data_IF_037470558819
#
_entry.id   IF_037470558819
#
_cell.length_a   1.000
_cell.length_b   1.000
_cell.length_c   1.000
_cell.angle_alpha   90.00
_cell.angle_beta   90.00
_cell.angle_gamma   90.00
#
_symmetry.space_group_name_H-M   'P 1'
#
loop_
_entity.id
_entity.type
_entity.pdbx_description
1 polymer ?
#
# COMPACT_ATOMS: atom_id res chain seq x y z
N UNK A 1 28.81 24.11 -34.69
CA UNK A 1 28.41 24.80 -32.87
C UNK A 1 29.82 25.24 -32.62
N UNK A 2 30.21 26.49 -32.30
CA UNK A 2 31.20 26.83 -31.38
C UNK A 2 31.81 25.86 -30.67
N UNK A 3 32.72 25.40 -30.48
CA UNK A 3 33.54 24.97 -29.96
C UNK A 3 33.04 24.45 -28.16
N UNK A 4 33.12 25.85 -28.18
CA UNK A 4 32.60 25.57 -25.95
C UNK A 4 31.32 25.23 -26.50
N UNK A 5 30.34 25.02 -27.29
CA UNK A 5 28.89 24.27 -27.02
C UNK A 5 29.43 22.80 -26.92
N UNK A 6 30.08 22.51 -27.83
CA UNK A 6 30.48 20.87 -27.79
C UNK A 6 30.95 20.17 -26.47
N UNK A 7 32.02 21.17 -26.10
CA UNK A 7 32.53 20.85 -25.03
C UNK A 7 31.67 20.37 -23.83
N UNK A 8 30.15 21.25 -23.23
CA UNK A 8 29.02 21.65 -22.54
C UNK A 8 28.94 20.27 -22.67
N UNK A 9 28.30 19.88 -23.82
CA UNK A 9 27.44 18.79 -24.05
C UNK A 9 28.05 17.68 -23.85
N UNK A 10 29.38 17.56 -24.00
CA UNK A 10 30.21 16.17 -23.93
C UNK A 10 30.07 16.08 -22.04
N UNK A 11 30.53 17.56 -21.30
CA UNK A 11 30.85 17.41 -20.07
C UNK A 11 29.32 17.01 -19.36
N UNK A 12 28.27 17.61 -19.89
CA UNK A 12 26.75 17.24 -19.74
C UNK A 12 26.59 15.20 -19.77
N UNK A 13 26.80 14.65 -20.71
CA UNK A 13 26.84 13.73 -21.26
C UNK A 13 27.86 12.85 -20.16
N UNK A 14 29.02 13.30 -19.85
CA UNK A 14 29.87 12.29 -18.59
C UNK A 14 29.31 12.49 -17.40
N UNK A 15 28.82 13.53 -17.11
CA UNK A 15 28.05 13.86 -15.68
C UNK A 15 26.95 12.89 -15.68
N UNK A 16 26.16 13.16 -16.53
CA UNK A 16 25.03 11.64 -16.59
C UNK A 16 25.23 10.19 -16.37
N UNK A 17 26.40 10.02 -17.54
CA UNK A 17 26.75 8.83 -17.67
C UNK A 17 27.22 8.02 -16.27
N UNK A 18 28.14 9.20 -15.20
CA UNK A 18 28.74 8.93 -14.38
C UNK A 18 27.89 8.81 -12.92
N UNK A 19 26.82 9.72 -13.13
CA UNK A 19 25.57 9.63 -12.19
C UNK A 19 24.51 8.37 -12.69
N UNK A 20 24.22 8.08 -13.54
CA UNK A 20 23.84 6.78 -14.00
C UNK A 20 24.86 4.80 -13.69
N UNK A 21 26.10 5.60 -13.41
CA UNK A 21 26.71 4.59 -13.33
C UNK A 21 27.15 4.24 -11.34
N UNK A 22 26.91 5.76 -10.88
CA UNK A 22 26.97 5.57 -9.42
C UNK A 22 25.14 5.32 -8.79
N UNK A 23 24.20 4.65 -9.67
CA UNK A 23 22.69 4.72 -9.00
C UNK A 23 22.37 5.54 -8.90
N UNK A 24 22.98 7.12 -9.80
CA UNK A 24 21.65 8.37 -9.39
C UNK A 24 20.76 8.24 -9.71
N UNK A 25 19.78 7.14 -10.04
CA UNK A 25 18.78 7.17 -11.07
C UNK A 25 17.37 8.12 -9.93
N UNK A 26 16.81 9.18 -10.15
CA UNK A 26 15.98 9.63 -8.79
C UNK A 26 14.87 9.36 -8.62
N UNK A 27 14.33 7.96 -9.64
CA UNK A 27 13.43 7.64 -9.99
C UNK A 27 12.74 6.35 -10.69
N UNK A 28 13.32 5.42 -9.47
CA UNK A 28 12.28 4.05 -9.79
C UNK A 28 13.00 3.44 -8.42
N UNK A 29 11.69 2.47 -8.01
CA UNK A 29 11.66 1.23 -7.19
C UNK A 29 11.43 1.87 -5.72
N UNK A 30 10.16 1.85 -5.30
CA UNK A 30 9.99 1.32 -4.12
C UNK A 30 11.10 0.07 -3.66
N UNK A 31 12.26 0.18 -2.99
CA UNK A 31 12.53 -1.04 -2.68
C UNK A 31 12.16 -1.14 -1.31
N UNK A 32 11.14 -2.28 -1.63
CA UNK A 32 10.19 -3.21 -0.72
C UNK A 32 8.95 -4.26 -1.13
N UNK A 33 8.88 -4.89 -0.85
CA UNK A 33 7.40 -5.71 -0.94
C UNK A 33 6.33 -5.23 -0.31
N UNK A 34 5.53 -4.63 -1.62
CA UNK A 34 4.33 -3.70 -1.27
C UNK A 34 3.63 -4.83 -0.45
N UNK A 35 2.96 -4.05 0.62
CA UNK A 35 2.32 -4.31 1.76
C UNK A 35 0.11 -4.46 1.04
N UNK A 36 0.21 -5.34 1.00
CA UNK A 36 -1.73 -5.62 0.97
C UNK A 36 -2.54 -5.72 1.53
N UNK A 37 -3.64 -5.68 1.74
CA UNK A 37 -4.62 -5.64 2.45
C UNK A 37 -5.57 -6.67 1.86
N UNK A 38 -5.19 -8.03 2.61
CA UNK A 38 -6.46 -9.07 1.71
C UNK A 38 -7.64 -9.38 2.59
N UNK A 39 -8.43 -9.98 2.47
CA UNK A 39 -9.92 -10.09 2.63
C UNK A 39 -9.95 -12.08 2.52
N UNK A 40 -10.00 -12.70 3.28
CA UNK A 40 -10.16 -14.34 3.48
C UNK A 40 -11.77 -14.56 4.14
N UNK A 41 -12.79 -15.53 3.25
CA UNK A 41 -13.95 -15.03 3.89
C UNK A 41 -13.78 -16.51 4.74
N UNK A 42 -14.15 -16.37 6.07
CA UNK A 42 -14.12 -17.18 7.40
C UNK A 42 -15.65 -17.58 7.87
N UNK A 43 -15.58 -18.71 8.28
CA UNK A 43 -16.80 -19.05 9.02
C UNK A 43 -16.07 -18.87 10.34
N UNK A 44 -16.87 -17.84 10.96
CA UNK A 44 -17.27 -17.88 12.53
C UNK A 44 -18.42 -16.95 13.33
N UNK A 45 -18.80 -17.51 14.54
CA UNK A 45 -19.89 -16.95 15.34
C UNK A 45 -19.31 -15.67 15.99
N UNK A 46 -17.97 -15.25 15.74
CA UNK A 46 -17.46 -14.19 16.23
C UNK A 46 -17.84 -12.64 15.65
N UNK A 47 -17.89 -11.83 16.55
CA UNK A 47 -18.30 -10.70 16.24
C UNK A 47 -17.49 -9.88 15.00
N UNK A 48 -17.85 -9.42 14.14
CA UNK A 48 -17.19 -8.87 13.21
C UNK A 48 -17.64 -7.33 12.69
N UNK A 49 -17.25 -6.31 12.47
CA UNK A 49 -17.20 -4.78 12.19
C UNK A 49 -18.51 -5.04 10.56
N UNK A 50 -19.55 -4.47 10.54
CA UNK A 50 -20.26 -4.02 9.37
C UNK A 50 -19.92 -3.43 8.96
N UNK A 51 -19.46 -3.27 7.45
CA UNK A 51 -18.25 -2.54 6.50
C UNK A 51 -19.35 -2.25 5.41
N UNK A 52 -20.41 -2.83 5.51
CA UNK A 52 -21.55 -2.28 4.30
C UNK A 52 -21.57 -0.89 3.78
N UNK A 53 -21.35 0.06 4.47
CA UNK A 53 -21.64 1.45 4.51
C UNK A 53 -20.32 2.34 4.49
N UNK A 54 -18.91 1.24 4.26
CA UNK A 54 -17.84 1.63 3.98
C UNK A 54 -17.45 2.74 2.53
N UNK A 55 -16.84 3.30 2.62
CA UNK A 55 -16.55 3.82 1.10
C UNK A 55 -14.94 3.75 0.94
N UNK A 56 -14.50 3.56 -0.63
CA UNK A 56 -13.70 3.91 -0.89
C UNK A 56 -12.53 5.07 -0.64
N UNK A 57 -13.38 6.28 -0.44
CA UNK A 57 -12.38 7.79 -0.66
C UNK A 57 -12.40 7.45 1.35
N UNK A 58 -12.93 6.65 2.31
CA UNK A 58 -12.10 6.53 3.71
C UNK A 58 -11.17 5.23 3.69
N UNK A 59 -11.72 4.42 3.46
CA UNK A 59 -11.42 2.88 3.38
C UNK A 59 -11.15 2.08 1.75
N UNK A 60 -9.73 2.77 1.12
CA UNK A 60 -9.22 2.52 -0.10
C UNK A 60 -8.85 0.81 0.19
N UNK A 61 -8.21 0.60 0.75
CA UNK A 61 -7.48 -1.08 1.06
C UNK A 61 -8.71 -1.56 0.96
N UNK A 62 -9.32 -1.44 1.94
CA UNK A 62 -10.53 -2.60 2.79
C UNK A 62 -11.51 -2.85 0.73
N UNK A 63 -12.06 -1.78 0.83
CA UNK A 63 -12.96 -2.01 -0.50
C UNK A 63 -12.65 -2.50 -1.37
N UNK A 64 -10.95 -2.50 -1.74
CA UNK A 64 -10.56 -2.67 -2.93
C UNK A 64 -9.95 -4.43 -2.79
N UNK A 65 -9.72 -4.69 -1.58
CA UNK A 65 -9.39 -6.03 -0.99
C UNK A 65 -11.15 -6.88 -1.08
N UNK A 66 -12.32 -6.31 -0.95
CA UNK A 66 -13.27 -6.78 -0.96
C UNK A 66 -14.25 -6.87 -2.26
N UNK A 67 -13.93 -6.30 -3.02
CA UNK A 67 -14.28 -6.38 -4.69
C UNK A 67 -13.23 -7.06 -5.45
N UNK A 68 -12.10 -7.40 -5.05
CA UNK A 68 -10.97 -8.49 -5.67
C UNK A 68 -11.50 -9.02 -6.19
N UNK A 69 -11.60 -9.82 -7.43
CA UNK A 69 -11.63 -11.39 -7.48
C UNK A 69 -10.61 -12.53 -6.48
N UNK A 70 -9.58 -11.74 -6.02
CA UNK A 70 -8.49 -12.44 -5.31
C UNK A 70 -8.20 -11.91 -4.10
N UNK A 71 -9.69 -11.50 -3.76
CA UNK A 71 -9.89 -10.85 -2.19
C UNK A 71 -8.58 -10.02 -1.94
N UNK A 72 -7.32 -9.35 -2.22
CA UNK A 72 -6.55 -8.88 -2.46
C UNK A 72 -7.08 -7.11 -2.87
N UNK A 73 -6.32 -6.23 -1.96
CA UNK A 73 -6.06 -5.07 -2.70
C UNK A 73 -5.39 -4.41 -3.16
N UNK A 74 -4.84 -3.61 -4.37
CA UNK A 74 -3.52 -2.40 -4.29
C UNK A 74 -2.64 -2.62 -3.55
N UNK A 75 -0.99 -2.81 -3.93
CA UNK A 75 0.06 -2.85 -2.91
C UNK A 75 0.50 -1.37 -2.25
N UNK A 76 0.78 -1.50 -0.95
CA UNK A 76 0.70 0.10 -0.17
C UNK A 76 2.47 -0.30 -0.49
N UNK A 77 2.96 0.83 -0.79
CA UNK A 77 4.43 0.94 -0.77
C UNK A 77 5.18 2.40 -0.02
N UNK A 78 6.23 1.85 0.88
CA UNK A 78 6.67 2.77 2.01
C UNK A 78 7.43 3.63 1.07
N UNK A 79 7.51 4.89 1.11
CA UNK A 79 8.07 5.28 0.30
C UNK A 79 9.70 5.63 0.50
N UNK A 80 10.72 5.97 -0.77
CA UNK A 80 12.34 5.75 -0.68
C UNK A 80 12.90 5.63 0.42
N UNK A 81 12.45 6.15 1.56
CA UNK A 81 13.07 6.29 2.78
C UNK A 81 12.77 5.29 3.95
N UNK A 82 11.28 4.49 3.92
CA UNK A 82 11.00 4.15 4.83
C UNK A 82 9.82 4.95 5.62
N UNK A 83 9.84 6.13 5.38
CA UNK A 83 9.46 6.88 5.87
C UNK A 83 7.48 7.10 5.38
N UNK A 84 6.99 6.46 6.13
CA UNK A 84 5.30 6.64 5.64
C UNK A 84 5.25 7.72 5.28
N UNK A 85 4.87 8.18 4.00
CA UNK A 85 4.11 9.56 3.77
C UNK A 85 3.22 9.93 4.75
N UNK A 86 3.49 11.05 5.27
CA UNK A 86 2.36 11.19 6.73
C UNK A 86 1.07 11.86 6.02
N UNK A 87 0.83 11.34 4.87
CA UNK A 87 -0.12 12.01 3.93
C UNK A 87 -1.33 11.07 2.91
N UNK A 88 -0.74 9.89 3.21
CA UNK A 88 -0.79 9.11 2.64
C UNK A 88 -2.27 7.74 3.46
N UNK A 89 -3.26 7.75 3.18
CA UNK A 89 -4.20 6.65 3.84
C UNK A 89 -2.72 4.83 3.54
N UNK A 90 -2.81 4.51 5.02
CA UNK A 90 -2.31 3.32 4.60
C UNK A 90 -3.47 2.29 4.94
N UNK A 91 -3.03 0.85 4.84
CA UNK A 91 -3.79 -0.72 5.16
C UNK A 91 -3.41 -0.64 6.82
N UNK A 92 -2.36 -0.45 7.23
CA UNK A 92 -2.84 -0.42 8.69
C UNK A 92 -3.32 0.57 9.26
N UNK A 93 -3.54 1.56 8.70
CA UNK A 93 -4.65 2.84 9.54
C UNK A 93 -6.14 2.49 9.48
N UNK A 94 -6.39 1.56 8.16
CA UNK A 94 -7.48 0.93 8.35
C UNK A 94 -7.72 0.13 9.15
N UNK A 95 -6.92 -0.87 9.14
CA UNK A 95 -7.41 -1.98 10.40
C UNK A 95 -7.33 -1.37 11.54
N UNK A 96 -6.56 -0.63 12.12
CA UNK A 96 -6.36 -0.02 13.44
C UNK A 96 -7.86 0.62 13.75
N UNK A 97 -8.43 1.17 12.67
CA UNK A 97 -9.42 2.41 12.79
C UNK A 97 -10.68 1.19 13.10
N UNK A 98 -10.55 0.30 12.44
CA UNK A 98 -11.84 -0.75 12.68
C UNK A 98 -11.46 -1.72 13.93
N UNK A 99 -10.70 -2.44 14.32
CA UNK A 99 -9.99 -2.81 15.95
C UNK A 99 -10.50 -1.69 16.88
N UNK A 100 -10.16 -0.24 16.49
CA UNK A 100 -10.46 0.58 17.38
C UNK A 100 -12.26 0.76 17.13
N UNK A 101 -13.00 0.88 16.35
CA UNK A 101 -14.50 1.06 16.58
C UNK A 101 -15.08 -0.47 16.89
N UNK A 102 -14.54 -1.66 17.45
CA UNK A 102 -14.94 -2.76 17.86
C UNK A 102 -13.74 -3.96 17.73
N UNK A 103 -13.30 -3.35 19.55
CA UNK A 103 -11.86 -4.40 20.19
C UNK A 103 -12.37 -5.85 19.95
N UNK A 104 -13.59 -6.38 19.71
CA UNK A 104 -13.98 -7.86 19.98
C UNK A 104 -13.97 -8.57 18.47
N UNK A 105 -13.65 -7.86 17.50
CA UNK A 105 -13.45 -8.20 16.32
C UNK A 105 -12.01 -8.30 16.13
N UNK A 106 -11.49 -7.66 16.31
CA UNK A 106 -9.43 -7.80 16.73
C UNK A 106 -9.21 -9.18 16.19
N UNK A 107 -8.30 -9.34 15.80
CA UNK A 107 -7.92 -11.24 15.42
C UNK A 107 -6.56 -10.22 16.11
N UNK A 108 -5.49 -11.54 16.29
CA UNK A 108 -3.76 -11.76 16.30
C UNK A 108 -3.23 -10.65 15.23
N UNK A 109 -3.74 -10.67 14.05
CA UNK A 109 -2.82 -9.84 12.49
C UNK A 109 -3.83 -9.07 12.22
N UNK A 110 -5.17 -8.62 12.12
CA UNK A 110 -6.16 -8.41 11.60
C UNK A 110 -7.14 -7.98 12.45
N UNK A 111 -8.46 -8.03 11.99
CA UNK A 111 -9.81 -7.84 12.04
C UNK A 111 -11.18 -8.44 10.83
N UNK A 112 -11.65 -8.66 11.67
CA UNK A 112 -12.78 -9.72 10.94
C UNK A 112 -13.88 -8.47 11.04
N UNK A 113 -14.40 -8.19 9.45
CA UNK A 113 -15.21 -7.61 9.00
C UNK A 113 -16.67 -8.58 8.17
N UNK A 114 -17.80 -7.63 8.68
CA UNK A 114 -19.13 -8.40 7.47
C UNK A 114 -19.43 -7.42 6.39
N UNK A 115 -19.30 -7.91 4.97
CA UNK A 115 -20.06 -7.57 3.88
C UNK A 115 -20.53 -8.09 3.07
N UNK A 116 -21.79 -7.74 2.66
CA UNK A 116 -22.89 -8.16 1.91
C UNK A 116 -23.36 -9.61 2.33
N UNK A 117 -23.36 -10.16 3.90
CA UNK A 117 -23.53 -10.59 4.74
C UNK A 117 -22.53 -12.47 4.83
N UNK A 118 -21.57 -12.66 4.52
CA UNK A 118 -20.13 -12.81 4.65
C UNK A 118 -19.66 -12.28 5.58
N UNK A 119 -18.59 -12.87 6.26
CA UNK A 119 -17.39 -12.30 7.57
C UNK A 119 -16.01 -12.73 6.65
N UNK A 120 -15.24 -11.79 6.61
CA UNK A 120 -14.12 -11.99 6.38
C UNK A 120 -12.72 -11.80 7.32
N UNK A 121 -12.05 -12.75 6.97
CA UNK A 121 -10.77 -11.94 7.97
C UNK A 121 -10.26 -11.15 7.18
N UNK A 122 -9.51 -9.77 7.79
CA UNK A 122 -8.64 -8.95 7.06
C UNK A 122 -7.72 -8.48 7.64
N UNK A 123 -6.65 -8.85 6.64
CA UNK A 123 -5.10 -8.73 7.55
C UNK A 123 -4.48 -8.20 6.85
N UNK A 124 -2.85 -7.57 6.87
CA UNK A 124 -2.17 -7.08 5.82
C UNK A 124 -0.97 -7.60 5.74
N UNK A 125 -1.15 -8.30 4.60
CA UNK A 125 0.14 -9.04 4.40
C UNK A 125 1.46 -8.46 3.36
N UNK A 126 2.58 -9.15 3.37
CA UNK A 126 3.54 -8.77 2.75
C UNK A 126 4.00 -10.31 1.38
N UNK A 127 4.10 -10.23 0.49
CA UNK A 127 4.30 -11.50 -0.13
C UNK A 127 5.86 -11.98 -0.05
#
# INVERSE_FOLDING_TARGET
MRRVTRNLVVAIALVVVALLALGALPSYLGSGDPYYLTAEPIETDGDAVDVNNVTDRRYPYLTGALTSEDGRSDGYQTGPYGMKEWFTHTPFDEVDALAQQMPEAATEDGVRVSYEGETYDVEVRRP
#
